data_IF_756921261894
#
_entry.id   IF_756921261894
#
_cell.length_a   1.000
_cell.length_b   1.000
_cell.length_c   1.000
_cell.angle_alpha   90.00
_cell.angle_beta   90.00
_cell.angle_gamma   90.00
#
_symmetry.space_group_name_H-M   'P 1'
#
loop_
_entity.id
_entity.type
_entity.pdbx_description
1 polymer ?
#
# COMPACT_ATOMS: atom_id res chain seq x y z
N UNK A 1 -10.58 -22.11 12.98
CA UNK A 1 -12.16 -22.31 12.32
C UNK A 1 -13.34 -21.94 13.37
N UNK A 2 -13.02 -22.83 14.22
CA UNK A 2 -14.31 -22.84 15.00
C UNK A 2 -14.77 -21.63 16.10
N UNK A 3 -14.14 -20.85 16.33
CA UNK A 3 -14.02 -19.51 17.24
C UNK A 3 -14.52 -18.53 15.99
N UNK A 4 -13.98 -18.55 14.57
CA UNK A 4 -14.55 -18.01 13.80
C UNK A 4 -16.06 -18.09 13.22
N UNK A 5 -16.33 -19.91 13.37
CA UNK A 5 -17.83 -20.33 12.87
C UNK A 5 -18.51 -19.44 14.14
N UNK A 6 -17.82 -19.49 15.14
CA UNK A 6 -19.01 -19.10 16.47
C UNK A 6 -19.24 -17.45 16.58
N UNK A 7 -18.10 -17.07 16.16
CA UNK A 7 -18.06 -15.32 15.96
C UNK A 7 -19.34 -15.22 15.09
N UNK A 8 -19.09 -16.06 13.78
CA UNK A 8 -20.03 -15.40 12.26
C UNK A 8 -21.62 -16.16 12.59
N UNK A 9 -21.99 -17.15 12.99
CA UNK A 9 -22.88 -17.76 13.53
C UNK A 9 -22.95 -19.11 12.16
N UNK A 10 -21.86 -19.38 11.51
CA UNK A 10 -21.71 -20.08 10.21
C UNK A 10 -21.48 -21.61 10.88
N UNK A 11 -21.44 -22.43 9.78
CA UNK A 11 -20.84 -23.66 9.89
C UNK A 11 -19.18 -23.52 9.99
N UNK A 12 -18.62 -24.69 9.91
CA UNK A 12 -17.37 -24.76 9.86
C UNK A 12 -16.85 -25.02 8.45
N UNK A 13 -17.59 -25.49 7.90
CA UNK A 13 -17.17 -25.18 6.30
C UNK A 13 -16.70 -24.12 5.57
N UNK A 14 -18.15 -23.73 5.30
CA UNK A 14 -17.52 -22.26 4.64
C UNK A 14 -16.21 -21.26 5.29
N UNK A 15 -16.06 -21.36 6.82
CA UNK A 15 -14.82 -20.90 7.26
C UNK A 15 -14.07 -21.83 6.23
N UNK A 16 -13.65 -22.55 6.51
CA UNK A 16 -12.51 -23.87 6.29
C UNK A 16 -12.16 -23.11 4.56
N UNK A 17 -13.48 -23.60 4.12
CA UNK A 17 -13.39 -22.53 2.46
C UNK A 17 -12.41 -21.33 1.96
N UNK A 18 -13.67 -20.51 2.79
CA UNK A 18 -12.29 -19.05 3.31
C UNK A 18 -11.39 -19.31 3.58
N UNK A 19 -11.03 -19.62 4.32
CA UNK A 19 -9.30 -19.67 4.88
C UNK A 19 -8.51 -20.54 3.98
N UNK A 20 -9.01 -21.57 3.05
CA UNK A 20 -8.18 -22.29 2.19
C UNK A 20 -7.93 -21.52 0.82
N UNK A 21 -8.69 -20.67 0.63
CA UNK A 21 -9.01 -19.48 -0.57
C UNK A 21 -7.96 -18.25 -0.16
N UNK A 22 -8.20 -17.54 1.34
CA UNK A 22 -6.92 -16.80 1.39
C UNK A 22 -5.84 -17.14 1.55
N UNK A 23 -5.69 -18.45 2.38
CA UNK A 23 -4.23 -18.85 1.96
C UNK A 23 -3.58 -19.34 0.31
N UNK A 24 -4.71 -20.12 -0.31
CA UNK A 24 -4.24 -19.60 -1.66
C UNK A 24 -3.92 -18.87 -2.17
N UNK A 25 -4.38 -17.52 -1.88
CA UNK A 25 -4.13 -16.29 -2.03
C UNK A 25 -2.42 -15.43 -1.45
N UNK A 26 -2.25 -16.43 -0.81
CA UNK A 26 -1.01 -15.68 -0.03
C UNK A 26 -1.43 -14.57 1.35
N UNK A 27 -2.74 -14.82 1.63
CA UNK A 27 -3.17 -13.52 2.69
C UNK A 27 -3.17 -14.56 4.11
N UNK A 28 -2.90 -16.07 3.97
CA UNK A 28 -2.92 -16.36 5.78
C UNK A 28 -1.54 -17.64 5.25
N UNK A 29 -1.15 -18.06 6.36
CA UNK A 29 0.04 -19.46 6.42
C UNK A 29 -0.97 -20.13 7.81
N UNK A 30 -1.69 -21.35 7.18
CA UNK A 30 -2.19 -22.16 7.84
C UNK A 30 -0.83 -23.11 8.50
N UNK A 31 -0.41 -23.33 10.30
CA UNK A 31 0.34 -23.89 10.41
C UNK A 31 -0.23 -25.48 11.85
N UNK A 32 0.17 -26.15 11.15
CA UNK A 32 -0.75 -27.13 11.49
C UNK A 32 -0.96 -27.28 12.70
N UNK A 33 -1.83 -27.74 13.80
CA UNK A 33 -2.02 -27.49 14.92
C UNK A 33 -2.01 -26.17 15.64
N UNK A 34 -1.64 -24.80 14.84
CA UNK A 34 -1.16 -23.49 15.27
C UNK A 34 -2.50 -22.48 15.01
N UNK A 35 -3.41 -23.16 14.09
CA UNK A 35 -4.68 -22.58 13.13
C UNK A 35 -3.97 -21.26 11.95
N UNK A 36 -4.45 -20.78 11.65
CA UNK A 36 -3.97 -19.83 11.17
C UNK A 36 -3.82 -18.38 11.39
N UNK A 37 -2.55 -17.64 10.48
CA UNK A 37 -2.12 -16.78 10.88
C UNK A 37 -2.22 -15.61 9.56
N UNK A 38 -2.24 -14.13 9.57
CA UNK A 38 -1.91 -13.62 8.46
C UNK A 38 -0.40 -13.78 8.03
N UNK A 39 -0.47 -14.07 7.02
CA UNK A 39 0.79 -13.82 6.12
C UNK A 39 1.95 -12.58 6.56
N UNK A 40 3.00 -12.66 6.67
CA UNK A 40 4.02 -11.91 6.79
C UNK A 40 5.24 -11.81 5.68
N UNK A 41 5.10 -10.80 5.10
CA UNK A 41 6.15 -10.70 4.00
C UNK A 41 7.77 -11.03 4.64
N UNK A 42 8.51 -11.46 4.16
CA UNK A 42 10.02 -12.04 4.38
C UNK A 42 10.83 -11.00 3.35
N UNK A 43 12.20 -10.40 4.39
CA UNK A 43 12.85 -9.59 3.64
C UNK A 43 13.21 -9.12 2.54
N UNK A 44 13.52 -10.55 1.47
CA UNK A 44 13.65 -10.51 0.59
C UNK A 44 12.32 -10.28 -0.35
N UNK A 45 11.35 -10.70 -0.24
CA UNK A 45 9.77 -10.88 -0.52
C UNK A 45 9.24 -9.01 -0.76
N UNK A 46 9.73 -7.95 0.42
CA UNK A 46 9.52 -6.94 0.81
C UNK A 46 10.42 -6.37 -0.43
N UNK A 47 11.89 -6.39 -0.64
CA UNK A 47 12.52 -5.87 -1.71
C UNK A 47 12.15 -6.29 -3.14
N UNK A 48 11.79 -7.44 -3.49
CA UNK A 48 11.00 -8.26 -4.81
C UNK A 48 10.31 -6.61 -4.75
N UNK A 49 9.19 -6.84 -3.90
CA UNK A 49 7.44 -6.24 -4.24
C UNK A 49 8.19 -4.50 -4.52
N UNK A 50 8.96 -3.94 -3.60
CA UNK A 50 9.80 -2.57 -3.57
C UNK A 50 10.11 -2.75 -5.15
N UNK A 51 10.56 -3.27 -5.67
CA UNK A 51 11.83 -2.98 -6.81
C UNK A 51 10.51 -3.00 -8.05
N UNK A 52 9.22 -4.12 -7.97
CA UNK A 52 8.36 -4.54 -8.89
C UNK A 52 7.57 -3.10 -8.94
N UNK A 53 6.98 -2.50 -7.63
CA UNK A 53 6.24 -1.07 -7.65
C UNK A 53 7.27 0.20 -8.03
N UNK A 54 8.50 0.03 -8.05
CA UNK A 54 9.37 1.17 -8.70
C UNK A 54 9.03 1.35 -9.96
N UNK A 55 8.87 -0.41 -10.76
CA UNK A 55 9.03 -0.37 -12.31
C UNK A 55 7.25 0.02 -12.23
N UNK A 56 6.57 -0.29 -12.04
CA UNK A 56 4.98 -0.67 -12.16
C UNK A 56 4.68 1.16 -11.75
N UNK A 57 5.02 2.00 -10.90
CA UNK A 57 4.27 3.04 -10.15
C UNK A 57 5.28 4.46 -11.52
N UNK A 58 6.46 4.07 -11.61
CA UNK A 58 7.70 5.05 -12.55
C UNK A 58 6.87 4.55 -14.11
N UNK A 59 6.24 3.94 -14.49
CA UNK A 59 5.91 4.00 -15.76
C UNK A 59 4.57 4.63 -15.62
N UNK A 60 3.54 4.68 -14.84
CA UNK A 60 2.63 4.82 -14.46
C UNK A 60 2.22 6.00 -14.64
N UNK A 61 3.08 6.84 -13.53
CA UNK A 61 3.77 8.10 -13.32
C UNK A 61 3.95 9.04 -13.99
N UNK A 62 5.05 8.53 -15.32
CA UNK A 62 5.63 8.95 -16.35
C UNK A 62 4.23 9.21 -17.31
N UNK A 63 3.59 7.97 -17.54
CA UNK A 63 1.75 8.55 -18.77
C UNK A 63 0.89 9.14 -18.18
N UNK A 64 0.99 9.56 -16.44
CA UNK A 64 -0.16 10.36 -16.00
C UNK A 64 0.48 11.70 -15.75
N UNK A 65 1.92 12.19 -16.02
CA UNK A 65 2.35 13.31 -16.56
C UNK A 65 2.05 13.80 -17.95
N UNK A 66 1.84 15.31 -17.63
CA UNK A 66 0.95 16.55 -18.50
C UNK A 66 -0.19 15.83 -19.01
N UNK A 67 -0.52 15.00 -18.36
CA UNK A 67 -2.41 14.83 -18.19
C UNK A 67 -3.26 15.08 -17.41
N UNK A 68 -2.36 15.61 -16.28
CA UNK A 68 -3.23 16.71 -15.32
C UNK A 68 -3.74 17.89 -15.53
N UNK A 69 -5.71 18.01 -15.02
CA UNK A 69 -5.87 18.77 -15.51
C UNK A 69 -6.51 19.88 -14.46
N UNK A 70 -6.97 20.78 -13.94
CA UNK A 70 -7.02 21.49 -12.59
C UNK A 70 -7.69 20.96 -11.94
N UNK A 71 -8.73 20.17 -12.34
CA UNK A 71 -10.06 19.35 -11.58
C UNK A 71 -9.18 18.13 -10.57
N UNK A 72 -8.23 16.99 -11.53
CA UNK A 72 -7.73 16.19 -10.66
C UNK A 72 -6.35 16.75 -9.85
N UNK A 73 -5.81 17.73 -10.24
CA UNK A 73 -4.92 18.49 -9.10
C UNK A 73 -5.63 18.65 -8.10
N UNK A 74 -6.71 19.32 -8.02
CA UNK A 74 -7.28 19.79 -7.24
C UNK A 74 -7.79 18.30 -6.30
N UNK A 75 -8.35 17.52 -6.47
CA UNK A 75 -8.45 16.24 -5.91
C UNK A 75 -7.34 15.50 -5.16
N UNK A 76 -6.23 15.28 -6.21
CA UNK A 76 -5.04 15.08 -5.24
C UNK A 76 -4.55 16.09 -3.81
N UNK A 77 -4.88 17.12 -4.20
CA UNK A 77 -5.04 18.46 -2.98
C UNK A 77 -5.68 17.52 -1.59
N UNK A 78 -7.04 17.59 -2.54
CA UNK A 78 -8.13 16.79 -1.54
C UNK A 78 -7.89 15.99 -0.57
N UNK A 79 -7.04 14.95 -1.30
CA UNK A 79 -7.32 13.58 -0.86
C UNK A 79 -5.81 14.03 0.07
N UNK A 80 -4.92 14.60 -0.43
CA UNK A 80 -3.79 14.79 0.59
C UNK A 80 -4.05 15.47 1.92
N UNK A 81 -5.04 16.53 2.17
CA UNK A 81 -5.75 16.74 3.26
C UNK A 81 -6.44 16.59 4.10
N UNK A 82 -7.03 15.14 3.26
CA UNK A 82 -8.04 14.05 4.03
C UNK A 82 -6.87 13.20 4.86
N UNK A 83 -5.59 12.65 3.98
CA UNK A 83 -4.43 11.89 4.70
C UNK A 83 -3.86 12.71 5.66
N UNK A 84 -4.03 13.73 5.67
CA UNK A 84 -3.33 14.51 7.16
C UNK A 84 -4.40 14.51 8.41
N UNK A 85 -5.72 14.74 7.87
CA UNK A 85 -6.70 14.89 8.91
C UNK A 85 -6.90 13.34 9.29
N UNK A 86 -6.33 12.05 8.83
CA UNK A 86 -7.09 10.69 9.22
C UNK A 86 -6.39 10.20 10.66
N UNK A 87 -6.82 9.86 11.28
CA UNK A 87 -6.94 9.47 12.70
C UNK A 87 -6.58 7.82 12.98
N UNK A 88 -6.48 7.17 12.27
CA UNK A 88 -6.47 6.17 12.68
C UNK A 88 -5.80 5.51 11.39
N UNK A 89 -4.95 4.55 11.07
CA UNK A 89 -4.06 3.95 10.50
C UNK A 89 -4.92 3.30 9.38
N UNK A 90 -5.69 2.28 9.39
CA UNK A 90 -6.79 2.39 8.16
C UNK A 90 -7.43 3.03 7.54
N UNK A 91 -7.67 4.20 7.63
CA UNK A 91 -8.13 5.40 7.17
C UNK A 91 -6.92 5.85 6.81
N UNK A 92 -5.81 6.09 7.10
CA UNK A 92 -4.40 6.32 6.70
C UNK A 92 -4.11 5.79 5.42
N UNK A 93 -4.17 4.23 5.22
CA UNK A 93 -3.66 3.08 4.25
C UNK A 93 -4.80 3.76 3.43
N UNK A 94 -6.11 3.63 3.41
CA UNK A 94 -6.94 3.80 2.33
C UNK A 94 -6.75 4.74 1.91
N UNK A 95 -6.72 6.00 2.48
CA UNK A 95 -6.06 7.28 1.88
C UNK A 95 -5.15 7.30 1.45
N UNK A 96 -3.95 7.03 1.28
CA UNK A 96 -3.00 6.50 0.69
C UNK A 96 -2.60 5.62 -0.72
N UNK A 97 -3.60 4.86 -0.58
CA UNK A 97 -3.86 4.18 -1.87
C UNK A 97 -4.73 4.91 -3.34
N UNK A 98 -5.86 5.69 -2.39
CA UNK A 98 -6.59 6.73 -3.71
C UNK A 98 -5.92 7.75 -3.64
N UNK A 99 -5.02 8.43 -2.86
CA UNK A 99 -4.21 9.55 -3.43
C UNK A 99 -3.08 8.94 -4.69
N UNK A 100 -2.74 7.48 -4.19
CA UNK A 100 -1.87 7.23 -5.47
C UNK A 100 -2.72 6.60 -7.04
N UNK A 101 -3.89 6.07 -6.63
CA UNK A 101 -4.70 6.11 -7.46
C UNK A 101 -5.37 6.85 -8.48
N UNK A 102 -5.35 8.41 -7.88
CA UNK A 102 -5.78 9.98 -8.52
C UNK A 102 -4.31 10.64 -8.84
N UNK A 103 -2.82 9.94 -8.36
CA UNK A 103 -2.26 10.03 -9.28
C UNK A 103 -1.88 9.71 -10.57
N UNK A 104 -2.43 8.34 -10.66
CA UNK A 104 -1.65 7.49 -11.44
C UNK A 104 -3.07 7.43 -12.27
N UNK A 105 -4.20 7.77 -12.16
CA UNK A 105 -5.25 7.66 -12.65
C UNK A 105 -5.43 8.07 -14.40
N UNK A 106 -4.75 9.30 -14.45
CA UNK A 106 -4.49 10.06 -16.09
C UNK A 106 -3.31 9.03 -17.15
N UNK A 107 -2.93 8.13 -16.29
CA UNK A 107 -2.13 7.40 -17.40
C UNK A 107 -2.97 6.22 -18.23
N UNK A 108 -4.35 5.97 -17.70
CA UNK A 108 -5.82 5.19 -18.47
C UNK A 108 -4.74 3.66 -18.69
N UNK A 109 -4.15 3.18 -17.67
CA UNK A 109 -3.77 1.94 -17.77
C UNK A 109 -4.35 0.65 -16.59
N UNK A 110 -5.90 0.60 -16.94
CA UNK A 110 -6.13 -0.68 -15.78
C UNK A 110 -5.60 -1.55 -15.20
N UNK A 111 -4.81 -2.55 -16.02
CA UNK A 111 -4.22 -3.61 -15.96
C UNK A 111 -2.76 -3.14 -14.96
N UNK A 112 -2.17 -2.17 -14.82
CA UNK A 112 -1.31 -1.52 -14.36
C UNK A 112 -1.42 -1.01 -13.11
N UNK A 113 -2.54 -0.15 -13.18
CA UNK A 113 -3.34 -0.01 -12.02
C UNK A 113 -3.42 -1.35 -10.87
N UNK A 114 -3.98 -2.56 -11.27
CA UNK A 114 -4.33 -3.48 -10.83
C UNK A 114 -3.16 -4.27 -10.07
N UNK A 115 -2.05 -4.33 -10.85
CA UNK A 115 -1.07 -4.78 -10.36
C UNK A 115 -0.79 -3.48 -9.25
N UNK A 116 -0.54 -2.36 -9.61
CA UNK A 116 -0.41 -1.38 -8.16
C UNK A 116 -0.43 -2.04 -6.99
N UNK A 117 -2.17 -2.22 -7.20
CA UNK A 117 -3.01 -2.89 -6.38
C UNK A 117 -2.11 -4.02 -5.63
N UNK A 118 -2.04 -4.95 -6.24
CA UNK A 118 -1.69 -6.27 -5.77
C UNK A 118 -0.54 -6.07 -5.27
N UNK A 119 0.84 -5.58 -5.96
CA UNK A 119 1.67 -5.60 -5.01
C UNK A 119 2.05 -4.52 -3.51
N UNK A 120 1.05 -3.39 -3.31
CA UNK A 120 0.97 -2.78 -2.11
C UNK A 120 0.18 -3.89 -1.06
N UNK A 121 -0.94 -4.71 -1.70
CA UNK A 121 -1.70 -4.71 -0.88
C UNK A 121 -0.68 -6.12 0.47
N UNK A 122 0.37 -6.85 -0.17
CA UNK A 122 0.71 -7.72 0.97
C UNK A 122 1.49 -6.34 2.28
N UNK A 123 2.08 -5.12 1.70
CA UNK A 123 2.95 -4.12 2.40
C UNK A 123 2.04 -3.81 3.21
N UNK A 124 0.71 -3.21 2.84
CA UNK A 124 -0.43 -2.42 3.62
C UNK A 124 -0.57 -3.01 4.90
N UNK A 125 -1.27 -4.48 4.55
CA UNK A 125 -1.19 -5.48 5.60
C UNK A 125 -0.75 -5.86 6.71
N UNK A 126 0.66 -6.25 6.00
CA UNK A 126 1.90 -5.92 7.15
C UNK A 126 1.96 -4.57 7.90
N UNK A 127 2.37 -3.59 7.50
CA UNK A 127 2.28 -2.38 8.01
C UNK A 127 1.39 -1.83 8.88
N UNK A 128 0.26 -2.44 8.47
CA UNK A 128 -1.14 -1.69 9.41
C UNK A 128 -1.59 -3.01 10.95
N UNK A 129 -0.11 -3.87 10.44
CA UNK A 129 -0.01 -4.51 12.03
C UNK A 129 1.21 -3.87 12.62
N UNK A 130 2.46 -3.61 11.74
CA UNK A 130 3.66 -3.81 12.82
C UNK A 130 4.32 -2.03 12.79
N UNK A 131 3.19 -1.44 12.40
CA UNK A 131 3.68 0.19 12.54
C UNK A 131 2.63 0.78 13.22
N UNK A 132 3.17 1.45 14.51
CA UNK A 132 2.64 2.38 15.17
C UNK A 132 1.77 3.46 14.64
N UNK A 133 0.61 4.28 15.16
CA UNK A 133 0.19 5.18 14.62
C UNK A 133 1.32 6.51 14.65
N UNK A 134 1.24 7.53 13.73
CA UNK A 134 2.12 8.17 13.19
C UNK A 134 3.81 8.15 13.25
N UNK A 135 3.82 7.16 12.44
CA UNK A 135 5.01 6.32 11.59
C UNK A 135 5.55 7.59 10.19
N UNK A 136 6.28 8.56 10.49
CA UNK A 136 6.76 8.89 9.17
C UNK A 136 5.35 9.94 8.89
N UNK A 137 3.99 10.35 9.21
CA UNK A 137 3.11 10.70 8.95
C UNK A 137 3.69 11.75 8.12
N UNK A 138 4.45 12.79 8.73
CA UNK A 138 4.75 14.25 8.54
C UNK A 138 5.86 14.10 7.40
N UNK A 139 6.78 12.68 6.87
CA UNK A 139 7.27 12.54 5.80
C UNK A 139 7.04 12.55 4.69
N UNK A 140 5.40 11.28 4.45
CA UNK A 140 4.66 11.23 3.92
C UNK A 140 4.38 12.14 3.40
N UNK A 141 3.55 13.50 3.85
CA UNK A 141 2.88 14.02 3.94
C UNK A 141 3.54 15.63 2.89
N UNK A 142 4.98 15.67 3.27
CA UNK A 142 5.94 16.33 2.21
C UNK A 142 5.87 15.98 1.29
N UNK A 143 6.26 14.38 0.89
CA UNK A 143 6.44 13.71 -0.26
C UNK A 143 5.42 14.02 -1.32
N UNK A 144 4.29 13.91 -0.56
CA UNK A 144 3.03 13.40 -1.42
C UNK A 144 3.02 15.38 -2.16
N UNK A 145 2.39 16.40 -1.19
CA UNK A 145 2.61 18.05 -1.39
C UNK A 145 4.04 17.79 -2.79
N UNK A 146 4.98 17.11 -2.84
CA UNK A 146 6.11 17.66 -3.11
C UNK A 146 5.87 16.70 -4.86
N UNK A 147 5.37 15.55 -4.92
CA UNK A 147 4.78 14.88 -6.04
C UNK A 147 3.62 16.03 -6.82
N UNK A 148 2.19 16.53 -6.12
CA UNK A 148 1.38 17.24 -6.74
C UNK A 148 2.62 18.49 -7.14
N UNK A 149 3.17 19.14 -6.55
CA UNK A 149 3.68 20.32 -6.92
C UNK A 149 4.68 19.92 -8.20
N UNK A 150 5.19 19.20 -8.84
CA UNK A 150 6.03 18.16 -9.82
C UNK A 150 4.70 18.40 -11.26
N UNK A 151 4.09 17.52 -10.62
CA UNK A 151 3.15 17.16 -11.53
C UNK A 151 2.46 18.09 -12.03
N UNK A 152 2.09 19.10 -11.33
CA UNK A 152 1.61 20.17 -12.05
C UNK A 152 2.54 21.52 -12.29
N UNK A 153 3.81 21.00 -12.27
CA UNK A 153 4.65 21.89 -12.95
C UNK A 153 5.05 21.32 -14.67
N UNK A 154 4.49 19.88 -14.29
CA UNK A 154 5.00 19.03 -15.64
C UNK A 154 6.43 18.35 -15.87
N UNK A 155 6.98 18.07 -14.54
CA UNK A 155 8.64 18.15 -14.27
C UNK A 155 8.60 16.83 -14.01
N UNK A 156 9.11 16.09 -14.88
CA UNK A 156 9.33 14.26 -14.75
C UNK A 156 10.00 13.92 -14.37
N UNK A 157 11.43 14.70 -14.19
CA UNK A 157 12.51 14.33 -13.88
C UNK A 157 12.71 14.34 -11.88
N UNK A 158 11.80 15.31 -11.57
CA UNK A 158 11.84 16.09 -10.15
C UNK A 158 10.61 15.04 -9.80
N UNK A 159 9.58 14.93 -10.55
CA UNK A 159 8.49 13.95 -10.35
C UNK A 159 8.88 12.10 -9.63
N UNK A 160 10.11 12.05 -10.53
CA UNK A 160 10.58 10.36 -10.79
C UNK A 160 11.33 10.32 -9.82
N UNK A 161 12.47 11.50 -8.88
CA UNK A 161 13.09 11.20 -8.17
C UNK A 161 12.56 11.34 -6.83
N UNK A 162 11.03 12.00 -6.62
CA UNK A 162 10.16 11.75 -5.38
C UNK A 162 9.95 10.83 -4.83
N UNK A 163 9.38 10.18 -6.25
CA UNK A 163 8.41 9.17 -6.38
C UNK A 163 9.64 8.24 -5.64
N UNK A 164 10.81 7.80 -6.10
CA UNK A 164 11.80 6.81 -6.20
C UNK A 164 12.52 6.81 -4.31
N UNK A 165 12.60 8.26 -4.25
CA UNK A 165 12.79 8.56 -2.53
C UNK A 165 11.50 8.08 -1.96
N UNK A 166 10.42 8.19 -1.94
CA UNK A 166 9.25 7.97 -1.26
C UNK A 166 9.36 6.24 -1.25
N UNK A 167 9.47 5.54 -1.88
CA UNK A 167 9.26 4.37 -2.03
C UNK A 167 10.58 3.60 -1.13
N UNK A 168 11.55 4.28 -1.48
CA UNK A 168 12.31 4.06 -0.52
C UNK A 168 12.38 4.14 0.50
N UNK A 169 11.84 5.25 0.99
CA UNK A 169 12.00 5.51 2.73
C UNK A 169 10.80 4.57 2.85
N UNK A 170 9.77 4.36 1.95
CA UNK A 170 8.67 3.02 3.17
C UNK A 170 9.05 2.11 2.73
N UNK A 171 10.29 1.36 1.85
CA UNK A 171 10.98 0.52 1.96
C UNK A 171 11.73 0.10 3.17
N UNK A 172 12.25 1.12 3.54
CA UNK A 172 13.31 0.75 4.58
C UNK A 172 12.70 0.84 6.05
N UNK A 173 11.41 1.73 5.62
CA UNK A 173 10.33 1.75 7.60
C UNK A 173 9.84 0.04 7.22
N UNK A 174 9.56 -0.92 5.93
CA UNK A 174 8.91 -2.22 6.02
C UNK A 174 9.93 -3.29 6.67
N UNK A 175 11.37 -2.61 6.13
CA UNK A 175 12.48 -3.90 6.53
C UNK A 175 13.00 -3.70 7.82
N UNK A 176 12.59 -2.58 8.42
CA UNK A 176 12.85 -2.09 9.97
C UNK A 176 12.04 -3.10 10.45
N UNK A 177 10.63 -3.25 10.28
CA UNK A 177 9.43 -3.31 11.22
C UNK A 177 9.58 -5.68 11.05
N UNK A 178 10.59 -5.48 9.81
CA UNK A 178 9.79 -7.32 9.77
C UNK A 178 11.51 -7.44 10.51
N UNK A 179 12.33 -6.95 10.56
CA UNK A 179 13.26 -7.37 11.18
C UNK A 179 13.47 -7.24 12.87
N UNK A 180 12.23 -6.40 13.54
CA UNK A 180 11.60 -6.26 14.88
C UNK A 180 11.33 -7.31 15.65
N UNK A 181 10.67 -7.83 14.68
CA UNK A 181 9.79 -9.05 15.09
C UNK A 181 10.18 -10.10 15.39
N UNK A 182 11.68 -10.93 15.18
CA UNK A 182 12.71 -11.59 15.36
C UNK A 182 13.11 -12.10 16.91
N UNK A 183 12.69 -11.12 17.88
CA UNK A 183 13.24 -11.27 18.89
C UNK A 183 12.23 -11.41 19.88
N UNK A 184 11.17 -12.01 20.11
CA UNK A 184 10.01 -12.31 21.17
C UNK A 184 9.43 -13.86 20.92
#
# INVERSE_FOLDING_TARGET
SDLIAAEYGVSRIPVREALAQLQSEGLLEIAHYRGARVSRPRAGEIDELFDLRQLVEGDLLARALGRHDQRSLRELTRLQDALEDADDRLGWISGDIAFHEALYGPAERPRSLALFRQLRAPIDRFSAQALGPGARKQGWADEHRRLIATVAAGDAAAARTILEQHLQATRTIALAACSGDGES
#
